data_IF_995349628547
#
_entry.id   IF_995349628547
#
_cell.length_a   1.000
_cell.length_b   1.000
_cell.length_c   1.000
_cell.angle_alpha   90.00
_cell.angle_beta   90.00
_cell.angle_gamma   90.00
#
_symmetry.space_group_name_H-M   'P 1'
#
loop_
_entity.id
_entity.type
_entity.pdbx_description
1 polymer ?
#
# COMPACT_ATOMS: atom_id res chain seq x y z
N UNK A 1 -4.89 -2.98 -31.08
CA UNK A 1 -4.93 -3.77 -29.77
C UNK A 1 -5.24 -2.59 -28.97
N UNK A 2 -5.78 -3.04 -27.77
CA UNK A 2 -6.18 -1.92 -26.33
C UNK A 2 -5.34 -1.36 -26.08
N UNK A 3 -4.40 0.13 -26.24
CA UNK A 3 -3.90 0.91 -25.78
C UNK A 3 -3.31 1.20 -24.42
N UNK A 4 -4.25 0.99 -23.55
CA UNK A 4 -4.39 0.83 -22.22
C UNK A 4 -5.05 -0.34 -21.46
N UNK A 5 -4.22 -0.54 -20.11
CA UNK A 5 -4.68 -1.67 -19.35
C UNK A 5 -4.32 -1.17 -17.94
N UNK A 6 -4.86 -2.02 -16.75
CA UNK A 6 -4.94 -1.18 -15.25
C UNK A 6 -4.72 -2.84 -14.61
N UNK A 7 -3.25 -2.64 -14.53
CA UNK A 7 -2.84 -4.22 -13.81
C UNK A 7 -2.39 -3.94 -12.02
N UNK A 8 -3.42 -5.09 -11.83
CA UNK A 8 -3.55 -5.02 -10.04
C UNK A 8 -2.77 -5.88 -9.65
N UNK A 9 -2.35 -5.17 -8.28
CA UNK A 9 -1.54 -6.46 -7.15
C UNK A 9 -2.05 -6.19 -5.80
N UNK A 10 -2.83 -7.39 -5.56
CA UNK A 10 -3.60 -7.05 -4.95
C UNK A 10 -2.23 -7.63 -2.81
N UNK A 11 -2.54 -6.85 -1.95
CA UNK A 11 -2.04 -7.13 -0.58
C UNK A 11 -3.15 -7.60 0.44
N UNK A 12 -2.93 -8.26 1.04
CA UNK A 12 -4.00 -8.52 2.14
C UNK A 12 -3.35 -8.24 3.70
N UNK A 13 -3.40 -6.93 4.32
CA UNK A 13 -2.90 -6.37 5.24
C UNK A 13 -4.01 -6.92 6.86
N UNK A 14 -2.96 -8.42 7.24
CA UNK A 14 -4.10 -9.22 8.43
C UNK A 14 -3.69 -8.02 9.79
N UNK A 15 -2.50 -7.09 10.16
CA UNK A 15 -2.26 -6.63 11.25
C UNK A 15 -2.11 -5.29 11.15
N UNK A 16 -2.32 -4.40 12.27
CA UNK A 16 -1.66 -3.37 12.22
C UNK A 16 -0.20 -2.74 12.07
N UNK A 17 0.21 -1.78 11.39
CA UNK A 17 1.64 -1.56 10.95
C UNK A 17 2.01 -2.90 10.48
N UNK A 18 1.63 -3.69 9.93
CA UNK A 18 1.90 -4.69 9.02
C UNK A 18 2.87 -4.05 7.54
N UNK A 19 4.17 -4.17 7.56
CA UNK A 19 4.89 -3.97 6.18
C UNK A 19 4.78 -5.99 5.24
N UNK A 20 3.95 -5.48 4.09
CA UNK A 20 4.02 -6.30 3.03
C UNK A 20 4.96 -6.02 2.17
N UNK A 21 6.24 -6.97 1.67
CA UNK A 21 6.38 -7.24 0.32
C UNK A 21 6.22 -8.12 -0.17
N UNK A 22 6.07 -7.60 -1.86
CA UNK A 22 5.11 -7.84 -3.07
C UNK A 22 6.73 -7.46 -4.39
N UNK A 23 6.06 -8.51 -5.20
CA UNK A 23 7.03 -9.14 -5.99
C UNK A 23 6.00 -9.24 -7.68
N UNK A 24 6.56 -9.02 -9.30
CA UNK A 24 5.40 -9.75 -10.46
C UNK A 24 5.98 -8.87 -10.70
N UNK A 25 5.76 -9.07 -12.12
CA UNK A 25 6.24 -8.33 -13.79
C UNK A 25 5.16 -7.88 -14.44
N UNK A 26 5.15 -6.90 -14.66
CA UNK A 26 4.34 -6.10 -15.97
C UNK A 26 3.85 -6.96 -17.02
N UNK A 27 2.80 -6.70 -17.48
CA UNK A 27 2.30 -7.26 -18.59
C UNK A 27 2.96 -7.17 -20.17
N UNK A 28 3.11 -8.19 -21.24
CA UNK A 28 4.38 -8.32 -21.99
C UNK A 28 3.71 -6.70 -22.76
N UNK A 29 2.59 -7.35 -22.42
CA UNK A 29 1.77 -6.33 -23.93
C UNK A 29 1.96 -5.02 -23.98
N UNK A 30 2.48 -4.22 -22.80
CA UNK A 30 2.43 -3.10 -22.98
C UNK A 30 3.57 -2.39 -22.16
N UNK A 31 4.21 -1.11 -22.98
CA UNK A 31 5.50 -0.62 -23.09
C UNK A 31 5.98 -0.08 -22.11
N UNK A 32 5.11 0.57 -21.49
CA UNK A 32 5.11 1.62 -20.41
C UNK A 32 4.16 1.86 -19.24
N UNK A 33 4.88 2.30 -17.74
CA UNK A 33 3.82 2.63 -16.68
C UNK A 33 4.12 4.13 -16.84
N UNK A 34 2.29 4.52 -17.16
CA UNK A 34 2.13 5.81 -17.05
C UNK A 34 1.90 6.44 -15.49
N UNK A 35 1.33 5.74 -14.44
CA UNK A 35 1.33 5.84 -13.60
C UNK A 35 0.51 4.94 -12.40
N UNK A 36 0.27 5.34 -10.79
CA UNK A 36 -0.26 4.18 -10.07
C UNK A 36 -1.33 5.22 -9.08
N UNK A 37 -2.00 3.93 -8.78
CA UNK A 37 -3.36 4.13 -8.27
C UNK A 37 -3.44 3.25 -7.11
N UNK A 38 -3.30 3.72 -6.01
CA UNK A 38 -3.62 3.12 -4.35
C UNK A 38 -5.00 2.75 -4.02
N UNK A 39 -5.53 2.03 -3.92
CA UNK A 39 -7.36 1.46 -2.83
C UNK A 39 -7.05 1.56 -1.88
N UNK A 40 -7.73 1.82 -1.37
CA UNK A 40 -7.36 1.23 0.10
C UNK A 40 -9.41 1.45 0.39
N UNK A 41 -9.79 0.38 1.33
CA UNK A 41 -11.38 0.41 1.61
C UNK A 41 -11.72 1.02 2.52
N UNK A 42 -10.65 1.45 3.69
CA UNK A 42 -11.15 2.28 4.76
C UNK A 42 -10.48 3.57 4.61
N UNK A 43 -10.99 4.21 4.50
CA UNK A 43 -10.14 5.85 4.31
C UNK A 43 -9.20 6.50 5.47
N UNK A 44 -9.43 5.98 6.77
CA UNK A 44 -9.13 5.92 8.21
C UNK A 44 -7.75 4.82 8.20
N UNK A 45 -7.30 3.71 7.20
CA UNK A 45 -6.66 3.26 7.11
C UNK A 45 -5.12 4.00 5.91
N UNK A 46 -5.78 5.05 5.50
CA UNK A 46 -4.83 5.93 4.55
C UNK A 46 -3.64 6.34 5.29
N UNK A 47 -3.72 7.17 6.30
CA UNK A 47 -2.86 8.27 7.22
C UNK A 47 -1.74 6.97 7.77
N UNK A 48 -0.77 7.60 6.99
CA UNK A 48 0.78 7.08 7.53
C UNK A 48 0.77 5.74 6.99
N UNK A 49 0.31 5.69 5.98
CA UNK A 49 0.75 3.71 5.32
C UNK A 49 1.51 4.63 4.07
N UNK A 50 2.29 3.74 4.17
CA UNK A 50 3.50 3.85 2.86
C UNK A 50 3.35 2.99 1.60
N UNK A 51 3.90 3.79 0.35
CA UNK A 51 4.30 2.31 -0.39
C UNK A 51 5.99 2.65 -1.46
N UNK A 52 6.66 1.82 -0.87
CA UNK A 52 7.86 1.92 -1.80
C UNK A 52 7.22 0.86 -3.21
N UNK A 53 8.24 1.14 -4.09
CA UNK A 53 8.34 0.88 -5.83
C UNK A 53 9.40 0.63 -6.57
N UNK A 54 9.71 -0.05 -6.79
CA UNK A 54 10.64 -0.32 -7.97
C UNK A 54 10.20 -1.13 -8.93
N UNK A 55 11.15 -0.52 -10.20
CA UNK A 55 10.30 -1.46 -11.55
C UNK A 55 12.11 -1.82 -12.14
N UNK A 56 12.27 -2.57 -12.36
CA UNK A 56 13.83 -3.50 -13.12
C UNK A 56 14.77 -2.87 -11.78
N UNK A 57 14.71 -2.97 -10.60
CA UNK A 57 15.40 -2.38 -9.77
C UNK A 57 15.77 -0.59 -10.00
N UNK A 58 14.93 0.10 -10.52
CA UNK A 58 15.20 1.72 -10.52
C UNK A 58 14.07 2.11 -9.83
N UNK A 59 14.02 2.62 -8.69
CA UNK A 59 13.05 3.35 -7.51
C UNK A 59 12.31 4.23 -8.20
N UNK A 60 10.92 3.81 -8.09
CA UNK A 60 10.07 4.74 -8.74
C UNK A 60 9.61 6.10 -7.70
N UNK A 61 9.17 4.88 -6.46
CA UNK A 61 8.37 5.92 -5.38
C UNK A 61 9.35 5.23 -4.37
N UNK A 62 10.39 6.10 -3.53
CA UNK A 62 10.64 6.00 -1.86
C UNK A 62 10.13 5.21 -1.02
N UNK A 63 10.79 3.96 -0.19
CA UNK A 63 9.90 3.56 0.74
C UNK A 63 9.21 3.93 1.58
N UNK A 64 9.22 5.36 1.61
CA UNK A 64 8.40 6.13 2.62
C UNK A 64 7.39 6.90 2.10
N UNK A 65 7.09 6.51 0.49
CA UNK A 65 6.02 7.51 -0.12
C UNK A 65 4.98 7.67 0.65
N UNK A 66 4.07 8.43 0.45
CA UNK A 66 3.11 8.39 1.19
C UNK A 66 1.93 8.20 0.45
N UNK A 67 0.91 7.04 1.21
CA UNK A 67 -0.40 6.55 0.27
C UNK A 67 -0.96 7.47 -0.33
N UNK A 68 -1.33 8.13 0.87
CA UNK A 68 -2.19 9.72 0.36
C UNK A 68 -2.30 10.42 -0.77
N UNK A 69 -1.01 10.63 -0.99
CA UNK A 69 -0.89 11.14 -1.97
C UNK A 69 -0.54 10.04 -3.35
N UNK A 70 -1.30 8.80 -3.60
CA UNK A 70 -1.40 8.21 -4.65
C UNK A 70 -2.90 7.63 -4.49
N UNK A 71 -3.91 8.04 -3.85
CA UNK A 71 -4.73 7.53 -3.41
C UNK A 71 -5.93 9.11 -3.48
N UNK A 72 -7.32 8.65 -3.44
CA UNK A 72 -8.17 9.59 -3.73
C UNK A 72 -9.59 9.57 -3.54
N UNK A 73 -10.61 10.24 -2.89
CA UNK A 73 -11.78 10.22 -2.27
C UNK A 73 -12.55 9.72 -3.54
N UNK A 74 -14.00 9.02 -3.16
CA UNK A 74 -14.96 8.48 -4.10
C UNK A 74 -15.40 8.87 -5.07
N UNK A 75 -15.58 10.71 -4.51
CA UNK A 75 -15.93 11.56 -5.12
C UNK A 75 -14.94 12.13 -6.80
N UNK A 76 -13.78 11.46 -6.79
CA UNK A 76 -12.75 12.13 -7.66
C UNK A 76 -13.30 10.45 -9.09
N UNK A 77 -13.29 11.51 -10.43
CA UNK A 77 -13.96 10.57 -11.68
C UNK A 77 -12.77 8.93 -11.99
N UNK A 78 -13.34 8.47 -12.37
CA UNK A 78 -12.58 7.37 -12.67
C UNK A 78 -11.25 7.46 -13.09
N UNK A 79 -11.31 8.05 -14.49
CA UNK A 79 -10.02 8.46 -15.40
C UNK A 79 -9.27 9.57 -14.68
N UNK A 80 -9.37 10.25 -13.76
CA UNK A 80 -8.46 11.16 -12.98
C UNK A 80 -8.01 10.88 -11.60
N UNK A 81 -8.06 9.32 -10.85
CA UNK A 81 -7.78 8.78 -9.80
C UNK A 81 -5.66 9.00 -9.99
N UNK A 82 -5.80 8.71 -10.85
CA UNK A 82 -4.35 7.86 -10.87
C UNK A 82 -2.95 8.95 -11.09
N UNK A 83 -1.78 8.77 -9.60
CA UNK A 83 -0.87 9.49 -9.67
C UNK A 83 -0.31 9.20 -11.31
N UNK A 84 0.19 10.34 -11.67
CA UNK A 84 0.95 9.89 -12.88
C UNK A 84 2.60 10.61 -12.41
N UNK A 85 3.16 9.34 -13.44
CA UNK A 85 4.44 9.64 -13.50
C UNK A 85 4.85 10.72 -14.19
N UNK A 86 5.78 12.09 -13.85
CA UNK A 86 6.29 12.87 -14.72
C UNK A 86 7.14 12.56 -16.41
N UNK A 87 7.97 11.24 -16.07
CA UNK A 87 8.34 10.54 -16.85
C UNK A 87 8.05 9.55 -17.38
N UNK A 88 8.28 8.97 -18.96
CA UNK A 88 7.89 7.17 -19.83
C UNK A 88 8.89 6.66 -19.20
N UNK A 89 8.45 5.83 -17.97
CA UNK A 89 8.75 4.62 -17.36
C UNK A 89 8.57 3.44 -18.29
N UNK A 90 9.85 2.77 -19.34
CA UNK A 90 9.27 1.92 -19.52
C UNK A 90 9.19 0.68 -18.60
N UNK A 91 7.99 -0.04 -18.81
CA UNK A 91 7.18 -1.21 -18.57
C UNK A 91 8.00 -2.67 -19.09
N UNK A 92 7.93 -2.80 -20.13
CA UNK A 92 8.34 -4.34 -21.31
C UNK A 92 8.77 -6.02 -20.37
N UNK A 93 7.21 -6.21 -19.72
CA UNK A 93 7.70 -7.21 -18.84
C UNK A 93 9.17 -6.98 -17.78
N UNK A 94 9.05 -5.68 -17.30
CA UNK A 94 9.76 -5.69 -16.09
C UNK A 94 9.39 -6.22 -14.98
N UNK A 95 10.77 -6.36 -13.94
CA UNK A 95 10.51 -6.77 -12.48
C UNK A 95 9.95 -5.98 -12.04
N UNK A 96 8.82 -6.02 -11.26
CA UNK A 96 7.77 -5.11 -10.10
C UNK A 96 8.59 -5.74 -8.86
N UNK A 97 9.00 -4.30 -7.93
CA UNK A 97 9.32 -4.95 -6.38
C UNK A 97 8.74 -3.73 -5.63
N UNK A 98 7.98 -4.29 -4.34
CA UNK A 98 7.89 -2.92 -3.42
C UNK A 98 7.36 -3.35 -2.15
N UNK A 99 7.25 -2.50 -0.91
CA UNK A 99 6.95 -2.53 -0.07
C UNK A 99 5.86 -1.57 0.62
N UNK A 100 4.47 -2.50 0.61
CA UNK A 100 3.12 -1.23 1.77
C UNK A 100 3.62 -1.80 2.91
N UNK A 101 3.56 -0.62 3.48
CA UNK A 101 3.29 -0.35 5.17
C UNK A 101 2.28 0.08 6.02
N UNK A 102 1.41 -0.53 6.59
CA UNK A 102 0.12 -0.15 6.82
C UNK A 102 0.49 0.87 8.19
N UNK A 103 0.05 2.11 7.99
CA UNK A 103 -0.03 3.35 8.86
C UNK A 103 -0.20 3.23 10.22
N UNK A 104 -1.33 2.51 10.62
CA UNK A 104 -2.01 2.14 11.87
C UNK A 104 -0.91 1.63 12.89
N UNK A 105 -1.07 2.60 13.91
CA UNK A 105 0.56 2.44 14.84
C UNK A 105 -0.39 1.54 16.13
N UNK A 106 0.11 0.59 17.14
CA UNK A 106 -0.35 -0.21 18.20
C UNK A 106 -0.72 0.86 18.74
N UNK A 107 -1.99 0.93 19.83
CA UNK A 107 -2.41 1.95 21.03
C UNK A 107 -0.88 1.41 21.70
N UNK A 108 -0.47 2.60 22.44
CA UNK A 108 0.29 2.03 23.65
C UNK A 108 -0.50 2.25 24.63
N UNK A 109 -0.16 0.76 25.02
CA UNK A 109 -1.65 0.36 26.00
C UNK A 109 -1.33 1.22 27.40
N UNK A 110 -2.14 2.38 27.80
CA UNK A 110 -1.34 3.03 29.20
C UNK A 110 -1.60 2.17 30.01
N UNK A 111 -0.58 2.10 31.20
CA UNK A 111 -0.46 1.65 31.71
C UNK A 111 -0.91 2.35 33.09
N UNK A 112 -2.23 1.42 34.06
CA UNK A 112 -2.88 1.52 34.72
C UNK A 112 -2.29 1.72 35.70
N UNK A 113 -1.05 2.40 36.29
CA UNK A 113 -0.35 2.76 37.18
C UNK A 113 0.35 1.22 37.69
N UNK A 114 0.62 0.30 36.87
CA UNK A 114 1.45 -1.17 37.82
C UNK A 114 2.15 -1.15 36.93
N UNK A 115 3.22 -0.07 37.19
CA UNK A 115 4.40 -0.53 36.68
C UNK A 115 5.39 -1.86 36.61
N UNK A 116 5.44 -2.69 36.10
CA UNK A 116 5.63 -3.67 35.24
C UNK A 116 6.18 -4.07 34.24
N UNK A 117 6.17 -3.11 33.33
CA UNK A 117 7.07 -3.06 32.35
C UNK A 117 6.74 -1.97 31.47
N UNK A 118 7.90 -1.64 30.44
CA UNK A 118 7.80 -0.76 29.36
C UNK A 118 7.88 -2.27 27.74
N UNK A 119 6.25 -1.66 27.65
CA UNK A 119 6.05 -2.90 27.31
C UNK A 119 6.64 -3.08 25.37
N UNK A 120 7.35 -3.71 25.31
CA UNK A 120 8.04 -3.83 24.09
C UNK A 120 6.63 -4.59 22.92
N UNK A 121 6.91 -3.61 22.05
CA UNK A 121 5.95 -3.97 20.61
C UNK A 121 6.35 -5.51 19.93
N UNK A 122 8.03 -5.55 20.01
CA UNK A 122 8.35 -6.72 20.00
C UNK A 122 7.93 -7.70 20.10
N UNK A 123 7.66 -7.96 21.53
CA UNK A 123 6.84 -9.39 22.03
C UNK A 123 5.42 -9.37 22.36
N UNK A 124 4.58 -8.19 21.98
CA UNK A 124 3.29 -8.79 21.76
C UNK A 124 3.10 -9.48 20.13
N UNK A 125 2.57 -10.78 19.84
CA UNK A 125 1.91 -11.17 18.45
C UNK A 125 0.56 -10.55 18.58
N UNK A 126 0.22 -9.37 18.38
CA UNK A 126 -0.88 -8.95 17.33
C UNK A 126 -1.69 -9.58 16.67
N UNK A 127 -0.66 -10.17 16.08
CA UNK A 127 -1.16 -11.04 14.58
C UNK A 127 -2.29 -12.28 15.40
N UNK A 128 -2.30 -12.60 16.09
CA UNK A 128 -2.64 -13.89 17.25
C UNK A 128 -3.51 -13.72 18.16
N UNK A 129 -3.55 -11.98 18.35
CA UNK A 129 -4.37 -11.87 19.58
C UNK A 129 -6.29 -11.13 19.19
N UNK A 130 -6.59 -12.53 19.54
CA UNK A 130 -8.13 -12.86 19.49
C UNK A 130 -9.01 -11.46 20.14
N UNK A 131 -9.54 -11.05 19.36
CA UNK A 131 -10.62 -9.72 19.95
C UNK A 131 -10.01 -8.33 19.66
N UNK A 132 -8.84 -8.28 18.51
CA UNK A 132 -8.39 -7.11 18.41
C UNK A 132 -8.05 -6.68 17.00
N UNK A 133 -9.24 -6.71 16.31
CA UNK A 133 -9.63 -7.05 14.95
C UNK A 133 -9.17 -5.39 14.20
N UNK A 134 -9.69 -4.58 15.32
CA UNK A 134 -9.88 -3.36 15.00
C UNK A 134 -8.95 -2.07 15.67
N UNK A 135 -8.41 -1.24 15.10
CA UNK A 135 -7.35 -0.11 16.08
C UNK A 135 -8.07 0.81 16.48
N UNK A 136 -8.05 1.20 17.61
CA UNK A 136 -8.29 2.55 18.21
C UNK A 136 -9.01 3.86 17.19
N UNK A 137 -8.12 4.12 16.04
CA UNK A 137 -8.88 4.58 15.07
C UNK A 137 -10.27 4.48 14.78
N UNK A 138 -10.69 2.79 14.72
CA UNK A 138 -11.38 2.34 13.86
C UNK A 138 -11.20 1.63 12.93
N UNK A 139 -9.98 1.12 12.29
CA UNK A 139 -9.68 0.05 11.29
C UNK A 139 -9.62 -1.14 11.64
N UNK A 140 -10.41 -1.82 10.46
CA UNK A 140 -10.63 -3.03 10.89
C UNK A 140 -10.05 -4.00 10.06
N UNK A 141 -9.39 -5.07 10.93
CA UNK A 141 -8.73 -5.85 10.02
C UNK A 141 -9.00 -7.00 10.13
N UNK A 142 -8.70 -8.19 8.60
CA UNK A 142 -7.90 -8.33 7.76
C UNK A 142 -8.44 -7.20 6.99
N UNK A 143 -8.25 -6.35 5.88
CA UNK A 143 -8.44 -5.88 4.65
C UNK A 143 -7.32 -5.18 3.23
N UNK A 144 -8.52 -5.37 2.48
CA UNK A 144 -7.00 -5.69 1.34
C UNK A 144 -6.85 -4.33 0.53
N UNK A 145 -5.09 -3.74 0.00
CA UNK A 145 -4.82 -2.96 -0.50
C UNK A 145 -4.70 -3.49 -2.20
N UNK A 146 -5.52 -2.44 -3.29
CA UNK A 146 -5.23 -2.87 -4.50
C UNK A 146 -4.25 -1.25 -4.74
N UNK A 147 -3.01 -1.94 -5.47
CA UNK A 147 -2.15 -1.17 -6.40
C UNK A 147 -2.63 -1.24 -7.81
N UNK A 148 -2.84 -0.38 -8.11
CA UNK A 148 -3.10 -0.44 -9.52
C UNK A 148 -2.21 0.34 -10.69
N UNK A 149 -1.65 -0.76 -11.73
CA UNK A 149 -0.58 0.06 -12.30
C UNK A 149 -1.24 0.33 -13.64
N UNK A 150 -1.22 1.90 -14.35
CA UNK A 150 -1.76 2.07 -15.53
C UNK A 150 -0.29 1.87 -16.53
N UNK A 151 -0.83 0.65 -17.54
CA UNK A 151 -0.14 0.33 -18.00
C UNK A 151 -0.31 0.72 -19.80
N UNK A 152 0.13 1.56 -20.41
CA UNK A 152 -0.08 1.98 -21.28
C UNK A 152 1.15 1.65 -22.67
N UNK A 153 0.74 1.44 -24.42
CA UNK A 153 1.29 1.60 -25.28
C UNK A 153 1.70 2.97 -26.01
N UNK A 154 1.14 4.35 -25.26
CA UNK A 154 1.13 5.45 -25.86
C UNK A 154 2.24 6.25 -25.06
#
# INVERSE_FOLDING_TARGET
MKNNKFQRIRLRVSAMGETIRFNGVCDKGYKYIKGVYVSIPQDKAIQSATLGFRLNNVELLDDGHEVRMLTCSNNVAPNTKFFSFPEKIEANSGSIEGRYTDGSKYPLLVDNGEDLGVFDPGKVDFKNLAGYNTNPFGVVFPYDVIINLWLTNE
#
